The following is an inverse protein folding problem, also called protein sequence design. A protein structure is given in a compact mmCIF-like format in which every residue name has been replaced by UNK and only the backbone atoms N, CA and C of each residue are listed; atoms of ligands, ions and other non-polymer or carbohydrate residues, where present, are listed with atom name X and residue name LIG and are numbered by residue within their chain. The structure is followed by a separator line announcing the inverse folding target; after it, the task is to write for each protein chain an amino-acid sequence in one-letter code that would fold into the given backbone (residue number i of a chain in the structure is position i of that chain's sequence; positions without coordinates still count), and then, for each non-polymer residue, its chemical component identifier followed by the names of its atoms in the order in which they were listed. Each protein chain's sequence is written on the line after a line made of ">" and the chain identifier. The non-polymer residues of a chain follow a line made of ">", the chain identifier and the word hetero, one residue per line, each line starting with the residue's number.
data_IF_372568450814
#
_entry.id   IF_372568450814
#
_cell.length_a   1.000
_cell.length_b   1.000
_cell.length_c   1.000
_cell.angle_alpha   90.00
_cell.angle_beta   90.00
_cell.angle_gamma   90.00
#
_symmetry.space_group_name_H-M   'P 1'
#
loop_
_entity.id
_entity.type
_entity.pdbx_description
1 polymer ?
#
# COMPACT_ATOMS: atom_id res chain seq x y z
N UNK A 1 38.67 47.07 -10.11
CA UNK A 1 37.54 45.66 -10.35
C UNK A 1 38.02 44.67 -10.22
N UNK A 2 37.49 44.38 -9.28
CA UNK A 2 37.20 42.78 -8.66
C UNK A 2 36.44 42.06 -9.07
N UNK A 3 36.12 41.03 -9.91
CA UNK A 3 35.66 40.39 -9.71
C UNK A 3 35.20 39.21 -9.51
N UNK A 4 34.05 39.08 -8.78
CA UNK A 4 33.59 38.01 -7.78
C UNK A 4 33.30 37.19 -8.52
N UNK A 5 33.55 35.77 -8.35
CA UNK A 5 33.51 34.55 -8.90
C UNK A 5 32.52 33.73 -7.83
N UNK A 6 31.63 33.69 -8.38
CA UNK A 6 29.88 33.14 -7.87
C UNK A 6 30.09 31.88 -7.73
N UNK A 7 30.76 30.90 -6.70
CA UNK A 7 30.65 29.71 -6.80
C UNK A 7 29.41 28.96 -6.36
N UNK A 8 28.74 28.51 -7.37
CA UNK A 8 27.46 27.51 -7.07
C UNK A 8 27.92 26.14 -6.77
N UNK A 9 27.48 25.98 -5.35
CA UNK A 9 28.00 24.72 -4.96
C UNK A 9 26.27 23.87 -5.28
N UNK A 10 26.39 23.17 -6.29
CA UNK A 10 25.40 22.19 -5.89
C UNK A 10 25.46 20.94 -5.42
N UNK A 11 24.33 21.08 -4.51
CA UNK A 11 24.48 20.08 -3.26
C UNK A 11 23.39 19.04 -4.08
N UNK A 12 24.51 17.97 -4.29
CA UNK A 12 23.76 16.77 -4.67
C UNK A 12 23.39 16.22 -3.98
N UNK A 13 22.01 16.39 -3.66
CA UNK A 13 20.90 15.35 -2.61
C UNK A 13 21.32 14.02 -2.61
N UNK A 14 22.07 13.05 -2.30
CA UNK A 14 21.87 12.09 -2.03
C UNK A 14 21.09 11.25 -1.48
N UNK A 15 20.21 10.62 -2.59
CA UNK A 15 18.99 9.67 -1.96
C UNK A 15 19.76 9.09 -0.99
N UNK A 16 19.05 9.30 0.27
CA UNK A 16 19.32 8.49 1.29
C UNK A 16 18.40 7.22 1.18
N UNK A 17 18.89 5.71 1.60
CA UNK A 17 18.33 4.55 1.62
C UNK A 17 17.40 4.96 2.59
N UNK A 18 16.01 4.77 2.29
CA UNK A 18 15.04 4.46 3.34
C UNK A 18 15.89 3.72 4.33
N UNK A 19 15.68 3.79 6.19
CA UNK A 19 16.21 3.43 6.84
C UNK A 19 14.50 2.39 7.32
N UNK A 20 14.49 1.17 7.71
CA UNK A 20 13.16 0.41 8.10
C UNK A 20 13.01 1.02 9.51
N UNK A 21 11.78 1.47 9.43
CA UNK A 21 11.46 2.22 10.54
C UNK A 21 11.31 1.50 11.71
N UNK A 22 12.05 2.29 12.50
CA UNK A 22 12.28 0.83 14.09
C UNK A 22 11.49 0.70 14.80
N UNK A 23 10.84 -0.44 15.33
CA UNK A 23 10.17 -0.98 16.55
C UNK A 23 10.21 0.21 17.79
N UNK A 24 9.55 0.90 17.64
CA UNK A 24 9.31 1.78 18.52
C UNK A 24 8.63 1.54 20.11
N UNK A 25 7.83 0.56 20.09
CA UNK A 25 6.53 -0.03 20.90
C UNK A 25 6.67 -1.56 21.07
N UNK A 26 7.78 -1.73 22.01
CA UNK A 26 7.61 -2.86 21.90
C UNK A 26 6.42 -3.87 22.70
N UNK A 27 5.61 -3.45 23.51
CA UNK A 27 4.68 -3.75 23.86
C UNK A 27 3.04 -3.80 22.91
N UNK A 28 2.80 -3.06 21.79
CA UNK A 28 2.74 -3.15 20.55
C UNK A 28 2.52 -3.75 19.77
N UNK A 29 1.37 -4.64 19.04
CA UNK A 29 1.83 -5.12 17.75
C UNK A 29 1.84 -4.15 16.56
N UNK A 30 1.50 -3.06 16.72
CA UNK A 30 1.37 -1.99 15.54
C UNK A 30 3.10 -1.31 15.42
N UNK A 31 3.55 -1.47 14.71
CA UNK A 31 4.83 -0.94 14.33
C UNK A 31 5.30 -0.14 14.61
N UNK A 32 4.16 1.09 13.93
CA UNK A 32 4.40 2.64 14.27
C UNK A 32 2.98 2.78 14.73
N UNK A 33 2.97 3.50 16.05
CA UNK A 33 1.88 4.48 16.18
C UNK A 33 1.24 5.72 15.38
N UNK A 34 -0.35 5.53 15.08
CA UNK A 34 -0.58 6.42 13.99
C UNK A 34 0.08 8.04 14.20
N UNK A 35 0.27 8.20 12.68
CA UNK A 35 0.96 10.10 12.97
C UNK A 35 -0.36 10.82 12.07
N UNK A 36 -0.28 12.19 12.47
CA UNK A 36 -1.41 12.99 11.68
C UNK A 36 -0.12 13.32 10.36
N UNK A 37 -1.27 13.26 9.15
CA UNK A 37 -0.30 13.38 8.13
C UNK A 37 -1.24 14.56 8.01
N UNK A 38 -2.39 15.01 7.64
CA UNK A 38 -2.93 16.57 7.41
C UNK A 38 -4.19 16.27 8.76
N UNK A 39 -4.61 17.54 9.23
CA UNK A 39 -5.29 17.87 9.91
C UNK A 39 -6.68 16.41 9.88
N UNK A 40 -6.85 15.84 10.70
CA UNK A 40 -8.18 14.96 10.81
C UNK A 40 -7.68 13.45 9.83
N UNK A 41 -6.34 13.65 9.19
CA UNK A 41 -5.87 11.96 8.72
C UNK A 41 -5.14 11.17 9.17
N UNK A 42 -4.52 10.11 9.77
CA UNK A 42 -3.78 9.70 10.61
C UNK A 42 -3.49 8.24 9.63
N UNK A 43 -2.03 7.81 10.17
CA UNK A 43 -1.58 6.87 9.14
C UNK A 43 -0.85 6.02 10.42
N UNK A 44 -0.32 4.82 10.75
CA UNK A 44 0.32 3.90 11.17
C UNK A 44 0.95 3.09 10.15
N UNK A 45 2.24 3.58 10.32
CA UNK A 45 3.55 3.77 9.04
C UNK A 45 3.69 1.91 9.02
N UNK A 46 3.31 1.35 8.41
CA UNK A 46 3.99 -0.21 8.49
C UNK A 46 5.71 -0.48 8.35
N UNK A 47 6.13 -1.29 9.06
CA UNK A 47 7.61 -1.61 8.41
C UNK A 47 7.09 -1.72 6.61
N UNK A 48 8.74 -0.89 6.35
CA UNK A 48 8.67 -1.39 4.96
C UNK A 48 9.55 -2.74 4.52
N UNK A 49 9.86 -3.55 5.25
CA UNK A 49 10.66 -4.96 5.47
C UNK A 49 9.45 -6.07 5.11
N UNK A 50 9.54 -7.23 4.68
CA UNK A 50 8.61 -8.30 4.40
C UNK A 50 7.87 -8.25 6.09
N UNK A 51 6.86 -9.23 6.03
CA UNK A 51 6.07 -9.32 7.20
C UNK A 51 6.85 -10.82 8.14
N UNK A 52 7.22 -9.84 9.18
CA UNK A 52 8.00 -10.83 10.22
C UNK A 52 7.26 -10.96 11.83
N UNK A 53 7.59 -11.64 12.91
CA UNK A 53 7.68 -11.57 14.26
C UNK A 53 7.43 -10.72 14.86
N UNK A 54 8.81 -9.91 14.07
CA UNK A 54 9.30 -8.10 15.01
C UNK A 54 8.30 -7.46 14.70
N UNK A 55 7.51 -7.08 13.33
CA UNK A 55 6.54 -6.18 12.77
C UNK A 55 5.29 -6.76 13.26
N UNK A 56 4.79 -8.38 13.52
CA UNK A 56 3.60 -8.30 13.49
C UNK A 56 2.92 -8.46 12.64
N UNK A 57 3.37 -8.13 10.82
CA UNK A 57 2.83 -8.41 9.81
C UNK A 57 2.22 -6.75 9.32
N UNK A 58 2.93 -6.08 10.34
CA UNK A 58 2.14 -4.55 10.16
C UNK A 58 3.57 -4.22 9.57
N UNK A 59 3.24 -4.20 7.98
CA UNK A 59 3.95 -3.87 7.04
C UNK A 59 3.36 -2.91 5.98
N UNK A 60 2.35 -2.29 6.05
CA UNK A 60 1.32 -1.99 4.97
C UNK A 60 0.78 -0.19 6.04
N UNK A 61 0.34 0.81 5.43
CA UNK A 61 0.30 1.50 6.08
C UNK A 61 -1.25 1.58 7.01
N UNK A 62 -1.98 1.58 7.71
CA UNK A 62 -3.12 1.82 8.27
C UNK A 62 -3.54 2.95 8.96
N UNK A 63 -4.40 3.49 8.54
CA UNK A 63 -4.98 4.72 8.02
C UNK A 63 -6.29 5.18 8.50
N UNK A 64 -6.83 6.01 8.99
CA UNK A 64 -8.01 6.34 9.42
C UNK A 64 -8.58 7.85 9.60
N UNK A 65 -9.88 8.26 9.24
CA UNK A 65 -10.40 9.67 9.16
C UNK A 65 -11.24 9.92 9.95
N UNK A 66 -10.81 10.99 10.85
CA UNK A 66 -11.91 11.38 12.00
C UNK A 66 -12.67 12.65 11.39
N UNK A 67 -13.78 12.26 11.15
CA UNK A 67 -15.04 13.25 10.74
C UNK A 67 -15.60 14.44 11.07
N UNK A 68 -15.84 14.20 12.32
CA UNK A 68 -16.98 14.75 13.35
C UNK A 68 -18.21 14.05 13.51
N UNK A 69 -18.54 13.03 13.01
CA UNK A 69 -19.65 12.34 13.15
C UNK A 69 -19.10 10.75 13.46
N UNK A 70 -18.10 10.43 13.18
CA UNK A 70 -17.81 9.34 13.44
C UNK A 70 -16.07 8.76 12.50
N UNK A 71 -15.64 7.35 12.62
CA UNK A 71 -14.00 7.58 12.22
C UNK A 71 -14.35 6.53 10.81
N UNK A 72 -13.66 6.77 9.84
CA UNK A 72 -13.11 6.24 8.71
C UNK A 72 -11.76 5.44 9.21
N UNK A 73 -12.19 3.86 8.81
CA UNK A 73 -10.86 3.29 8.43
C UNK A 73 -10.61 2.64 7.58
N UNK A 74 -9.08 2.35 6.96
CA UNK A 74 -8.83 1.89 5.78
C UNK A 74 -7.51 1.15 6.01
N UNK A 75 -7.88 -0.11 5.70
CA UNK A 75 -7.15 -1.40 6.01
C UNK A 75 -7.72 -1.95 7.34
N UNK A 76 -8.21 -2.95 7.17
CA UNK A 76 -8.38 -3.62 9.03
C UNK A 76 -7.21 -4.20 9.56
N UNK A 77 -6.01 -3.97 8.87
CA UNK A 77 -4.80 -4.56 9.34
C UNK A 77 -4.92 -6.38 9.12
N UNK A 78 -3.37 -7.16 9.39
CA UNK A 78 -3.01 -8.29 8.89
C UNK A 78 -3.63 -9.29 10.04
N UNK A 79 -4.25 -8.65 11.29
CA UNK A 79 -4.61 -9.71 12.09
C UNK A 79 -5.75 -8.94 12.91
N UNK A 80 -6.37 -9.69 13.78
CA UNK A 80 -7.49 -9.51 14.86
C UNK A 80 -6.80 -8.29 15.76
N UNK A 81 -5.53 -9.30 16.11
CA UNK A 81 -4.41 -8.00 17.44
C UNK A 81 -3.84 -6.79 16.52
N UNK A 82 -3.97 -7.13 15.44
CA UNK A 82 -2.85 -5.26 15.46
C UNK A 82 -4.59 -4.74 15.09
N UNK A 83 -5.47 -4.69 14.26
CA UNK A 83 -6.96 -4.57 14.35
C UNK A 83 -7.55 -3.98 15.67
N UNK A 84 -7.67 -4.88 16.93
CA UNK A 84 -7.36 -4.17 18.34
C UNK A 84 -6.54 -3.09 18.63
N UNK A 85 -5.34 -2.86 18.45
CA UNK A 85 -3.72 -2.16 18.64
C UNK A 85 -4.56 -1.13 17.87
N UNK A 86 -4.77 -1.01 16.85
CA UNK A 86 -5.21 0.54 16.08
C UNK A 86 -6.75 1.11 15.90
N UNK A 87 -7.51 0.36 16.90
CA UNK A 87 -8.42 0.75 17.64
C UNK A 87 -8.44 1.52 18.80
N UNK A 88 -7.57 0.71 19.43
CA UNK A 88 -6.46 1.66 20.70
C UNK A 88 -6.13 2.98 20.65
N UNK A 89 -5.39 3.10 19.55
CA UNK A 89 -4.83 4.38 18.92
C UNK A 89 -5.97 5.56 18.55
N UNK A 90 -7.08 5.01 17.82
CA UNK A 90 -8.16 5.38 17.60
C UNK A 90 -8.65 6.44 18.65
N UNK A 91 -9.19 5.44 19.73
CA UNK A 91 -9.46 5.69 21.01
C UNK A 91 -8.75 6.58 21.65
N UNK A 92 -7.50 6.56 21.28
CA UNK A 92 -6.84 7.74 22.08
C UNK A 92 -6.67 8.98 21.17
N UNK A 93 -6.81 9.10 19.94
CA UNK A 93 -7.13 10.48 18.99
C UNK A 93 -8.46 10.98 19.51
N UNK A 94 -9.37 10.25 19.59
CA UNK A 94 -10.98 10.57 19.33
C UNK A 94 -11.57 9.48 20.39
N UNK A 95 -13.02 10.08 21.00
CA UNK A 95 -14.19 9.76 21.34
C UNK A 95 -14.91 9.34 20.28
N UNK A 96 -14.91 9.42 18.98
CA UNK A 96 -15.79 9.45 17.89
C UNK A 96 -15.95 7.76 17.56
N UNK A 97 -16.76 7.22 17.59
CA UNK A 97 -17.44 5.43 17.46
C UNK A 97 -16.59 5.43 15.73
N UNK A 98 -15.98 4.54 15.68
CA UNK A 98 -15.66 3.60 13.80
C UNK A 98 -16.93 2.88 13.28
N UNK A 99 -17.10 4.14 12.31
CA UNK A 99 -18.35 3.82 11.57
C UNK A 99 -18.34 2.64 10.39
N UNK A 100 -17.32 2.55 9.93
CA UNK A 100 -17.10 2.16 8.82
C UNK A 100 -15.40 1.65 8.62
N UNK A 101 -15.17 0.60 7.88
CA UNK A 101 -13.84 -0.13 7.57
C UNK A 101 -13.85 -0.17 6.13
N UNK A 102 -12.42 0.26 5.11
CA UNK A 102 -12.53 0.30 4.09
C UNK A 102 -10.99 -0.44 3.92
N UNK A 103 -11.47 -1.91 3.14
CA UNK A 103 -10.57 -2.62 2.34
C UNK A 103 -9.78 -2.01 1.51
N UNK A 104 -8.37 -1.96 1.30
CA UNK A 104 -8.02 -1.25 -0.26
C UNK A 104 -7.89 -2.57 -1.05
N UNK A 105 -7.14 -3.58 -0.72
CA UNK A 105 -7.79 -5.03 -1.98
C UNK A 105 -7.88 -6.41 -1.16
N UNK A 106 -7.31 -7.53 -1.94
CA UNK A 106 -7.87 -8.60 -1.07
C UNK A 106 -6.79 -9.12 -0.12
N UNK A 107 -5.49 -8.46 -0.03
CA UNK A 107 -4.86 -9.16 1.28
C UNK A 107 -4.70 -9.74 2.53
N UNK A 108 -3.87 -10.08 2.68
CA UNK A 108 -3.98 -10.55 4.17
C UNK A 108 -3.42 -9.60 4.92
N UNK A 109 -2.94 -8.37 4.45
CA UNK A 109 -2.91 -7.05 5.35
C UNK A 109 -3.46 -6.02 5.05
N UNK A 110 -4.71 -6.03 4.32
CA UNK A 110 -5.70 -5.27 4.11
C UNK A 110 -6.99 -5.85 5.18
N UNK A 111 -7.04 -7.42 4.95
CA UNK A 111 -8.90 -8.15 5.25
C UNK A 111 -8.46 -8.63 6.38
N UNK A 112 -7.25 -9.24 7.17
CA UNK A 112 -7.14 -10.44 7.94
C UNK A 112 -7.86 -10.05 9.43
N UNK A 113 -7.78 -9.01 9.63
CA UNK A 113 -8.12 -7.67 11.09
C UNK A 113 -9.74 -7.90 10.59
N UNK A 114 -10.78 -7.95 9.63
CA UNK A 114 -11.38 -7.78 9.69
C UNK A 114 -12.89 -8.01 10.17
N UNK A 115 -12.42 -9.62 10.98
CA UNK A 115 -12.98 -10.49 12.00
C UNK A 115 -13.26 -9.13 13.31
N UNK A 116 -12.23 -8.73 13.50
CA UNK A 116 -12.36 -7.55 14.76
C UNK A 116 -13.24 -6.86 14.82
N UNK A 117 -13.64 -5.99 13.82
CA UNK A 117 -14.16 -4.61 13.32
C UNK A 117 -15.82 -4.98 13.06
N UNK A 118 -15.68 -6.12 12.40
CA UNK A 118 -17.52 -6.83 12.25
C UNK A 118 -17.49 -7.71 13.53
N UNK A 119 -16.70 -7.83 14.78
CA UNK A 119 -16.77 -8.29 15.80
C UNK A 119 -17.33 -7.45 16.70
N UNK A 120 -17.04 -5.57 16.72
CA UNK A 120 -17.38 -4.30 16.91
C UNK A 120 -19.12 -4.46 16.56
N UNK A 121 -19.48 -4.75 15.70
CA UNK A 121 -20.62 -4.23 14.86
C UNK A 121 -20.41 -3.22 13.84
N UNK A 122 -18.72 -3.00 13.22
CA UNK A 122 -18.76 -1.93 12.40
C UNK A 122 -18.66 -3.17 11.10
N UNK A 123 -19.32 -2.41 10.00
CA UNK A 123 -19.26 -2.51 8.46
C UNK A 123 -18.17 -2.81 7.90
N UNK A 124 -17.48 -3.53 7.01
CA UNK A 124 -16.15 -3.61 6.36
C UNK A 124 -16.78 -3.33 4.78
N UNK A 125 -16.33 -2.32 3.87
CA UNK A 125 -16.38 -2.33 2.56
C UNK A 125 -15.23 -2.61 1.93
N UNK A 126 -15.77 -3.50 1.01
CA UNK A 126 -14.33 -3.88 -0.31
C UNK A 126 -14.70 -4.02 -2.00
N UNK A 127 -13.62 -3.65 -2.66
CA UNK A 127 -14.36 -4.31 -3.79
C UNK A 127 -14.74 -5.51 -4.21
N UNK A 128 -15.75 -5.93 -5.18
CA UNK A 128 -15.83 -7.20 -5.02
C UNK A 128 -15.15 -8.37 -5.79
N UNK A 129 -14.21 -7.58 -6.56
CA UNK A 129 -12.84 -8.20 -6.92
C UNK A 129 -11.95 -8.45 -5.98
N UNK A 130 -11.30 -7.62 -4.96
CA UNK A 130 -10.79 -8.04 -3.90
C UNK A 130 -11.47 -9.09 -2.99
N UNK A 131 -12.96 -8.47 -2.69
CA UNK A 131 -13.56 -9.99 -1.83
C UNK A 131 -13.46 -11.32 -2.67
N UNK A 132 -13.38 -11.13 -3.75
CA UNK A 132 -13.50 -12.63 -4.42
C UNK A 132 -11.92 -13.08 -4.47
N UNK A 133 -11.19 -12.47 -4.25
CA UNK A 133 -9.80 -12.77 -4.23
C UNK A 133 -9.23 -13.31 -3.28
N UNK A 134 -10.01 -12.26 -2.06
CA UNK A 134 -9.49 -13.00 -0.29
C UNK A 134 -10.26 -13.76 -0.15
N UNK A 135 -11.68 -14.11 -0.69
CA UNK A 135 -11.98 -15.49 -0.45
C UNK A 135 -11.13 -17.11 -1.02
N UNK A 136 -10.58 -16.78 -2.00
CA UNK A 136 -9.93 -17.89 -2.86
C UNK A 136 -8.19 -17.90 -1.87
N UNK A 137 -8.03 -16.73 -1.22
CA UNK A 137 -6.63 -17.07 -0.68
C UNK A 137 -6.80 -17.05 0.48
N UNK A 138 -7.28 -16.98 1.74
CA UNK A 138 -7.98 -16.76 2.85
C UNK A 138 -7.05 -17.26 3.45
N UNK A 139 -7.26 -18.72 3.85
CA UNK A 139 -6.95 -20.04 4.65
C UNK A 139 -5.10 -19.63 4.28
N UNK A 140 -4.68 -19.86 2.89
CA UNK A 140 -3.40 -19.48 2.65
C UNK A 140 -2.62 -18.36 3.64
N UNK A 141 -3.19 -17.04 3.81
CA UNK A 141 -3.08 -15.78 3.76
C UNK A 141 -2.78 -16.12 5.13
N UNK A 142 -4.15 -16.76 6.42
CA UNK A 142 -4.15 -17.32 7.84
C UNK A 142 -2.56 -18.08 8.18
N UNK A 143 -2.31 -19.09 6.80
CA UNK A 143 -1.88 -19.84 7.69
C UNK A 143 -0.31 -19.54 7.49
N UNK A 144 0.04 -18.66 6.66
CA UNK A 144 1.28 -17.50 6.66
C UNK A 144 1.25 -16.47 7.48
N UNK A 145 0.73 -16.05 7.96
CA UNK A 145 0.25 -15.51 9.30
C UNK A 145 0.50 -15.64 10.40
N UNK A 146 0.22 -16.95 10.58
CA UNK A 146 0.38 -18.09 11.80
C UNK A 146 1.47 -18.48 12.04
N UNK A 147 2.28 -18.25 10.53
CA UNK A 147 3.94 -18.84 10.49
C UNK A 147 5.28 -18.08 11.22
N UNK A 148 5.01 -16.73 10.44
CA UNK A 148 5.62 -15.35 10.80
C UNK A 148 5.15 -14.71 11.86
N UNK A 149 3.86 -14.66 12.74
CA UNK A 149 3.39 -13.82 13.36
C UNK A 149 3.15 -14.30 15.08
N UNK A 150 2.93 -15.89 14.60
CA UNK A 150 2.66 -16.72 15.91
C UNK A 150 1.78 -16.44 16.64
N UNK A 151 1.66 -15.81 17.72
CA UNK A 151 0.57 -15.82 19.25
C UNK A 151 -0.06 -14.37 18.57
N UNK A 152 0.63 -13.39 18.00
CA UNK A 152 0.46 -12.64 17.05
C UNK A 152 -1.08 -12.69 16.29
N UNK A 153 -0.94 -13.85 15.81
CA UNK A 153 -1.82 -13.99 15.05
C UNK A 153 -3.27 -14.63 15.77
N UNK A 154 -2.99 -14.64 16.80
CA UNK A 154 -4.61 -15.43 17.80
C UNK A 154 -5.73 -14.27 17.72
N UNK A 155 -6.66 -14.95 17.66
CA UNK A 155 -7.99 -14.68 17.21
C UNK A 155 -8.52 -14.09 15.77
N UNK A 156 -7.27 -14.39 14.82
CA UNK A 156 -7.53 -13.91 13.95
C UNK A 156 -8.45 -15.19 12.87
N UNK A 157 -9.39 -14.78 12.39
CA UNK A 157 -10.41 -15.54 11.32
C UNK A 157 -11.19 -14.93 10.03
N UNK A 158 -10.16 -15.63 9.07
CA UNK A 158 -10.55 -14.82 7.74
C UNK A 158 -11.84 -14.65 7.71
N UNK A 159 -12.58 -12.88 7.51
CA UNK A 159 -14.08 -13.15 6.99
C UNK A 159 -13.54 -11.68 5.94
N UNK A 160 -14.38 -11.88 4.91
CA UNK A 160 -14.22 -10.93 3.75
C UNK A 160 -14.73 -9.63 4.34
N UNK A 161 -15.42 -8.26 3.40
CA UNK A 161 -15.76 -7.37 3.72
C UNK A 161 -17.41 -7.57 3.76
N UNK A 162 -18.18 -6.91 4.57
CA UNK A 162 -19.79 -7.12 4.95
C UNK A 162 -20.67 -6.49 3.48
N UNK A 163 -20.08 -5.54 2.92
CA UNK A 163 -21.12 -4.89 1.83
C UNK A 163 -19.48 -4.80 0.88
N UNK A 164 -20.05 -4.77 -0.54
CA UNK A 164 -18.90 -4.38 -1.78
C UNK A 164 -19.41 -3.51 -3.07
N UNK A 165 -18.59 -3.03 -3.08
CA UNK A 165 -19.01 -2.02 -4.70
C UNK A 165 -18.20 -2.60 -6.02
N UNK A 166 -18.32 -1.89 -6.79
CA UNK A 166 -17.71 -1.84 -7.88
C UNK A 166 -17.19 -1.04 -8.67
N UNK A 167 -17.37 0.23 -8.72
CA UNK A 167 -16.69 1.49 -9.24
C UNK A 167 -16.55 2.56 -8.23
N UNK A 168 -16.75 2.81 -8.22
CA UNK A 168 -17.00 4.27 -6.63
C UNK A 168 -18.54 3.70 -5.30
N UNK A 169 -18.07 4.45 -5.04
CA UNK A 169 -18.78 4.56 -3.32
C UNK A 169 -18.51 5.91 -2.42
N UNK A 170 -19.56 6.67 -2.20
CA UNK A 170 -19.34 8.00 -1.19
C UNK A 170 -19.91 7.61 -0.18
N UNK A 171 -18.97 8.11 1.07
CA UNK A 171 -19.26 7.97 2.22
C UNK A 171 -19.49 9.48 2.55
N UNK A 172 -20.89 9.93 2.91
CA UNK A 172 -20.84 11.87 3.77
C UNK A 172 -20.89 11.40 5.33
N UNK A 173 -20.13 12.29 5.87
CA UNK A 173 -19.81 11.43 7.42
C UNK A 173 -19.33 13.28 7.77
N UNK A 174 -19.98 13.68 8.46
CA UNK A 174 -19.43 14.73 9.36
C UNK A 174 -19.05 16.05 8.16
N UNK A 175 -19.94 16.42 7.38
CA UNK A 175 -19.80 17.51 6.34
C UNK A 175 -18.90 17.01 5.37
N UNK A 176 -17.86 16.09 5.67
CA UNK A 176 -16.86 15.58 4.59
C UNK A 176 -17.20 14.48 3.80
N UNK A 177 -16.84 14.66 2.40
CA UNK A 177 -17.11 13.72 1.46
C UNK A 177 -15.81 12.69 1.34
N UNK A 178 -15.88 11.47 1.41
CA UNK A 178 -15.01 10.47 1.05
C UNK A 178 -15.42 9.29 0.02
N UNK A 179 -14.65 9.68 -1.11
CA UNK A 179 -14.69 8.06 -2.22
C UNK A 179 -14.22 7.66 -2.50
N UNK A 180 -14.91 6.47 -1.97
CA UNK A 180 -13.97 4.88 -2.30
C UNK A 180 -13.82 5.09 -3.43
N UNK A 181 -12.90 4.58 -4.41
CA UNK A 181 -13.00 4.05 -5.48
C UNK A 181 -11.76 3.13 -6.41
N UNK A 182 -12.43 2.41 -7.61
CA UNK A 182 -11.84 1.66 -7.94
C UNK A 182 -11.68 2.25 -9.74
N UNK A 183 -9.79 2.58 -9.31
CA UNK A 183 -9.67 3.36 -10.83
C UNK A 183 -8.98 2.69 -11.77
N UNK A 184 -8.56 1.39 -11.45
CA UNK A 184 -8.71 0.24 -12.75
C UNK A 184 -7.82 -0.59 -12.14
N UNK A 185 -7.27 -1.85 -12.85
CA UNK A 185 -6.68 -2.80 -13.00
C UNK A 185 -4.92 -2.21 -12.54
N UNK A 186 -4.33 -2.75 -11.28
CA UNK A 186 -3.15 -2.02 -10.82
C UNK A 186 -2.42 -3.84 -10.01
N UNK A 187 -2.50 -3.39 -8.76
CA UNK A 187 -1.14 -4.33 -8.17
C UNK A 187 -1.85 -5.35 -8.12
N UNK A 188 -3.33 -5.31 -7.82
CA UNK A 188 -3.96 -6.77 -7.55
C UNK A 188 -5.52 -6.37 -7.61
N UNK A 189 -6.26 -7.47 -8.27
CA UNK A 189 -7.72 -7.73 -8.30
C UNK A 189 -8.43 -6.32 -7.50
N UNK A 190 -8.88 -5.55 -7.52
CA UNK A 190 -9.73 -4.44 -7.32
C UNK A 190 -9.21 -3.59 -6.04
N UNK A 191 -8.13 -2.97 -6.19
CA UNK A 191 -7.32 -2.69 -5.76
C UNK A 191 -8.16 -1.37 -5.34
N UNK A 192 -8.41 -0.65 -4.24
CA UNK A 192 -9.28 1.18 -3.75
C UNK A 192 -8.18 1.29 -3.63
N UNK A 193 -8.71 3.25 -3.93
CA UNK A 193 -8.29 4.26 -3.53
C UNK A 193 -9.68 4.71 -2.35
N UNK A 194 -9.18 5.61 -1.37
CA UNK A 194 -9.65 6.41 -0.72
C UNK A 194 -9.53 7.97 -0.82
N UNK A 195 -10.33 8.73 -1.63
CA UNK A 195 -9.94 10.17 -2.22
C UNK A 195 -10.64 11.11 -1.33
N UNK A 196 -10.19 12.22 -0.78
CA UNK A 196 -11.26 13.26 -0.23
C UNK A 196 -10.92 14.53 -0.93
N UNK A 197 -11.90 14.69 -1.71
CA UNK A 197 -11.83 15.63 -2.74
C UNK A 197 -10.78 17.55 -2.22
N UNK A 198 -11.66 17.64 -1.04
CA UNK A 198 -11.76 18.98 -0.29
C UNK A 198 -10.44 19.04 0.62
N UNK A 199 -9.80 18.17 1.19
CA UNK A 199 -8.71 18.19 0.97
C UNK A 199 -7.29 17.88 0.44
N UNK A 200 -7.66 17.62 -0.97
CA UNK A 200 -7.22 17.28 -1.69
C UNK A 200 -5.70 15.66 -1.72
N UNK A 201 -6.62 15.43 -0.87
CA UNK A 201 -5.82 13.82 -0.09
C UNK A 201 -6.15 12.65 -0.66
N UNK A 202 -5.32 11.75 -0.77
CA UNK A 202 -5.43 9.89 -0.94
C UNK A 202 -4.69 8.98 -0.49
N UNK A 203 -5.75 8.46 0.42
CA UNK A 203 -4.76 7.07 0.75
C UNK A 203 -5.05 5.79 -0.27
N UNK A 204 -3.96 5.60 -1.02
CA UNK A 204 -3.89 4.83 -2.03
C UNK A 204 -3.90 3.81 -2.34
N UNK A 205 -3.74 2.97 -0.96
CA UNK A 205 -3.20 1.64 -0.47
C UNK A 205 -1.93 1.36 -1.94
N UNK A 206 -2.09 -0.25 -2.14
CA UNK A 206 -1.10 -0.96 -3.46
C UNK A 206 -1.49 -0.11 -4.89
N UNK A 207 -2.27 0.79 -4.92
CA UNK A 207 -1.83 1.54 -6.45
C UNK A 207 -0.25 1.92 -6.52
N UNK A 208 0.26 2.48 -5.12
CA UNK A 208 1.08 3.28 -4.97
C UNK A 208 2.31 2.85 -3.96
N UNK A 209 3.13 2.96 -4.27
CA UNK A 209 4.33 2.39 -3.45
C UNK A 209 5.27 3.36 -3.03
N UNK A 210 6.36 3.80 -2.13
CA UNK A 210 7.31 4.82 -1.37
C UNK A 210 8.28 3.94 -0.44
N UNK A 211 9.60 4.42 -1.13
CA UNK A 211 10.79 3.77 -0.25
C UNK A 211 11.37 2.59 -0.24
N UNK A 212 9.85 1.14 -0.61
CA UNK A 212 10.28 -0.33 -0.84
C UNK A 212 10.16 -0.70 -2.27
N UNK A 213 10.76 -1.60 -3.07
CA UNK A 213 9.83 -2.31 -4.13
C UNK A 213 8.95 -2.73 -4.22
N UNK A 214 8.15 -2.49 -4.82
CA UNK A 214 7.14 -3.07 -5.04
C UNK A 214 6.84 -4.59 -5.56
N UNK A 215 5.55 -5.58 -4.74
CA UNK A 215 6.11 -7.18 -5.31
C UNK A 215 5.18 -7.17 -6.84
N UNK A 216 5.15 -7.71 -7.61
CA UNK A 216 4.87 -8.39 -8.49
C UNK A 216 4.39 -9.70 -8.57
N UNK A 217 2.89 -9.95 -8.88
CA UNK A 217 2.50 -11.26 -8.50
C UNK A 217 1.52 -11.80 -10.00
N UNK A 218 1.46 -13.16 -10.21
CA UNK A 218 0.46 -13.33 -11.27
C UNK A 218 -0.15 -13.10 -12.22
N UNK A 219 -0.90 -12.64 -11.29
CA UNK A 219 -2.60 -11.59 -11.45
C UNK A 219 -2.15 -10.03 -11.13
N UNK A 220 -1.07 -9.64 -11.61
CA UNK A 220 -0.57 -8.30 -11.74
C UNK A 220 -0.71 -8.24 -13.29
N UNK A 221 -1.02 -6.92 -13.59
CA UNK A 221 -1.17 -7.02 -14.89
C UNK A 221 -0.06 -5.48 -15.41
N UNK A 222 1.15 -5.35 -15.69
CA UNK A 222 2.17 -4.21 -15.54
C UNK A 222 1.52 -3.32 -16.24
N UNK A 223 1.33 -3.28 -17.74
CA UNK A 223 0.96 -2.58 -18.84
C UNK A 223 -0.70 -1.77 -18.26
N UNK A 224 -1.40 -2.82 -17.54
CA UNK A 224 -2.90 -2.52 -17.12
C UNK A 224 -2.59 -1.35 -15.89
N UNK A 225 -1.83 -1.41 -15.38
CA UNK A 225 -1.07 -0.39 -13.77
C UNK A 225 -0.64 0.61 -14.09
N UNK A 226 0.46 0.65 -15.18
CA UNK A 226 0.72 2.30 -15.90
C UNK A 226 -0.76 2.75 -16.77
N UNK A 227 -1.49 1.99 -17.47
CA UNK A 227 -2.15 2.91 -17.89
C UNK A 227 -3.74 3.66 -16.68
N UNK A 228 -3.53 2.65 -16.02
CA UNK A 228 -4.55 3.28 -14.73
C UNK A 228 -4.08 4.34 -13.76
N UNK A 229 -2.52 4.22 -13.94
CA UNK A 229 -1.99 5.53 -13.51
C UNK A 229 -2.18 6.31 -14.20
N UNK A 230 -1.80 6.61 -15.21
CA UNK A 230 -2.04 7.23 -16.60
C UNK A 230 -3.24 8.41 -16.96
N UNK A 231 -4.05 7.12 -17.00
CA UNK A 231 -5.51 7.55 -16.95
C UNK A 231 -6.16 7.97 -16.33
N UNK A 232 -6.18 7.09 -14.95
CA UNK A 232 -7.13 7.84 -14.02
C UNK A 232 -6.62 8.11 -12.08
N UNK A 233 -5.34 7.50 -11.98
CA UNK A 233 -4.60 7.75 -10.86
C UNK A 233 -3.90 8.99 -10.89
N UNK A 234 -3.41 9.35 -11.62
CA UNK A 234 -2.75 10.39 -11.51
C UNK A 234 -3.32 11.81 -12.16
N UNK A 235 -4.07 11.88 -13.17
CA UNK A 235 -5.11 13.45 -13.09
C UNK A 235 -5.94 13.52 -11.89
N UNK A 236 -6.00 12.70 -10.70
CA UNK A 236 -6.93 13.22 -9.58
C UNK A 236 -5.70 14.34 -9.17
N UNK A 237 -4.51 14.41 -9.39
CA UNK A 237 -3.07 15.29 -8.61
C UNK A 237 -3.25 15.45 -7.65
N UNK A 238 -3.50 14.47 -6.54
CA UNK A 238 -3.41 14.70 -5.02
C UNK A 238 -2.19 15.55 -4.39
N UNK A 239 -2.49 16.33 -3.74
CA UNK A 239 -1.38 17.09 -2.69
C UNK A 239 -0.61 16.29 -1.90
N UNK A 240 -1.19 15.30 -1.01
CA UNK A 240 -0.94 14.75 -0.25
C UNK A 240 -1.61 12.83 -0.51
N UNK A 241 -0.39 12.23 -0.28
CA UNK A 241 -0.67 10.98 -0.77
C UNK A 241 -0.02 9.88 0.50
N UNK A 242 -1.00 8.77 1.02
CA UNK A 242 -0.57 8.25 1.52
C UNK A 242 -0.74 6.45 0.66
N UNK A 243 0.50 6.39 0.72
CA UNK A 243 0.68 5.18 -0.18
C UNK A 243 0.30 3.65 0.58
N UNK A 244 0.47 2.65 -0.03
CA UNK A 244 -0.03 1.23 0.38
C UNK A 244 1.04 1.00 1.68
N UNK A 245 2.44 1.34 1.27
CA UNK A 245 3.85 0.95 2.01
C UNK A 245 4.66 2.32 1.55
N UNK A 246 5.59 2.68 2.94
CA UNK A 246 6.37 3.79 3.06
C UNK A 246 5.52 4.83 3.53
N UNK A 247 6.36 6.07 3.83
CA UNK A 247 5.53 6.98 4.27
C UNK A 247 4.99 7.95 3.41
N UNK A 248 4.01 8.74 3.98
CA UNK A 248 2.86 9.47 3.52
C UNK A 248 3.91 10.91 2.55
N UNK A 249 3.77 10.80 1.44
CA UNK A 249 4.24 11.49 0.59
C UNK A 249 3.96 12.07 -0.90
N UNK A 250 3.94 12.56 -1.59
CA UNK A 250 3.59 13.69 -2.43
C UNK A 250 3.33 12.31 -4.01
N UNK A 251 2.57 12.76 -5.02
CA UNK A 251 2.35 12.32 -6.36
C UNK A 251 4.12 12.22 -6.86
N UNK A 252 4.49 13.20 -7.55
CA UNK A 252 6.07 13.14 -8.04
C UNK A 252 6.96 12.12 -7.30
N UNK A 253 6.72 11.59 -6.24
CA UNK A 253 7.78 10.57 -5.78
C UNK A 253 7.13 9.22 -5.81
N UNK A 254 5.32 9.10 -5.51
CA UNK A 254 5.11 7.56 -5.50
C UNK A 254 4.90 7.52 -7.01
N UNK A 255 5.24 8.30 -8.03
CA UNK A 255 5.37 8.15 -9.52
C UNK A 255 6.70 7.50 -10.05
N UNK A 256 7.67 8.45 -8.81
CA UNK A 256 8.94 7.77 -9.25
C UNK A 256 8.99 6.21 -8.82
N UNK A 257 8.46 5.46 -7.47
CA UNK A 257 8.57 4.41 -7.22
C UNK A 257 7.67 3.61 -7.24
N UNK A 258 6.58 3.95 -8.30
CA UNK A 258 5.79 3.08 -8.93
C UNK A 258 5.52 2.74 -10.18
N UNK A 259 5.41 3.80 -10.62
CA UNK A 259 5.28 3.88 -12.59
C UNK A 259 6.34 3.98 -13.20
N UNK A 260 7.13 4.86 -13.04
CA UNK A 260 8.45 4.97 -13.59
C UNK A 260 9.43 3.34 -13.16
N UNK A 261 9.16 3.01 -12.12
CA UNK A 261 9.96 1.61 -11.33
C UNK A 261 9.40 0.51 -12.53
N UNK A 262 7.90 0.78 -13.43
CA UNK A 262 7.29 -0.48 -13.87
C UNK A 262 7.71 0.07 -15.51
N UNK A 263 7.70 0.81 -15.94
CA UNK A 263 8.15 1.64 -17.18
C UNK A 263 9.73 0.94 -17.58
N UNK A 264 10.80 1.28 -16.64
CA UNK A 264 12.17 0.92 -16.69
C UNK A 264 12.22 -0.38 -16.64
N UNK A 265 11.54 -1.36 -15.64
CA UNK A 265 11.52 -2.79 -16.24
C UNK A 265 10.90 -3.46 -16.98
N UNK A 266 10.03 -2.67 -17.51
CA UNK A 266 9.00 -3.31 -19.01
C UNK A 266 10.22 -3.12 -20.11
N UNK A 267 10.61 -1.98 -19.80
CA UNK A 267 11.77 -1.18 -20.82
C UNK A 267 12.92 -2.38 -20.93
N UNK A 268 13.58 -2.83 -19.90
CA UNK A 268 14.84 -3.49 -19.91
C UNK A 268 14.53 -5.15 -20.54
N UNK A 269 12.80 -5.79 -19.95
CA UNK A 269 12.22 -6.92 -20.49
C UNK A 269 12.59 -6.89 -21.85
N UNK A 270 11.61 -5.79 -22.88
CA UNK A 270 11.69 -5.69 -24.18
C UNK A 270 12.44 -5.80 -25.02
N UNK A 271 13.81 -4.98 -24.32
CA UNK A 271 15.07 -5.13 -25.19
C UNK A 271 16.04 -6.89 -24.80
N UNK A 272 15.37 -7.16 -23.99
CA UNK A 272 15.48 -8.37 -23.45
C UNK A 272 14.79 -9.65 -24.42
N UNK A 273 14.12 -9.20 -25.05
CA UNK A 273 13.18 -10.15 -25.73
C UNK A 273 13.50 -9.72 -27.07
N UNK A 274 13.61 -8.79 -27.39
CA UNK A 274 14.06 -8.52 -28.73
C UNK A 274 15.37 -8.98 -29.26
N UNK A 275 16.32 -9.10 -28.54
CA UNK A 275 17.62 -9.77 -28.44
C UNK A 275 17.21 -11.15 -28.33
N UNK A 276 16.49 -11.82 -28.86
CA UNK A 276 16.39 -13.71 -28.02
C UNK A 276 16.73 -13.90 -26.90
N UNK A 277 16.36 -13.25 -25.94
CA UNK A 277 16.92 -13.38 -24.59
C UNK A 277 15.18 -14.59 -23.95
N UNK A 278 15.80 -15.23 -23.19
CA UNK A 278 15.06 -16.08 -22.00
C UNK A 278 14.88 -15.48 -21.04
N UNK A 279 13.56 -16.58 -20.04
CA UNK A 279 13.18 -16.04 -18.93
C UNK A 279 14.33 -16.29 -17.47
N UNK A 280 15.77 -16.99 -18.05
CA UNK A 280 16.70 -17.11 -16.98
C UNK A 280 17.38 -16.10 -17.04
N UNK A 281 18.15 -15.20 -18.43
CA UNK A 281 18.30 -14.14 -18.87
C UNK A 281 17.38 -12.83 -18.10
N UNK A 282 16.20 -12.94 -18.00
CA UNK A 282 15.54 -12.08 -17.72
C UNK A 282 15.46 -11.76 -15.82
N UNK A 283 15.89 -12.63 -15.34
CA UNK A 283 16.41 -12.68 -14.14
C UNK A 283 17.57 -11.64 -13.47
N UNK A 284 18.41 -11.61 -14.24
CA UNK A 284 19.51 -10.87 -14.19
C UNK A 284 19.68 -9.67 -15.79
N UNK A 285 18.44 -9.23 -15.54
CA UNK A 285 18.43 -7.34 -16.48
C UNK A 285 18.98 -6.16 -15.21
N UNK A 286 19.21 -5.64 -15.61
CA UNK A 286 20.44 -4.27 -14.73
C UNK A 286 18.99 -3.47 -14.08
N UNK A 287 18.91 -3.78 -12.76
CA UNK A 287 17.75 -3.26 -11.61
C UNK A 287 18.74 -2.59 -10.77
N UNK A 288 19.86 -2.26 -10.94
CA UNK A 288 20.54 -1.71 -9.56
C UNK A 288 20.53 0.21 -9.60
N UNK A 289 19.84 0.68 -10.55
CA UNK A 289 19.14 2.29 -10.46
C UNK A 289 18.03 1.63 -9.28
N UNK A 290 17.63 1.00 -8.73
CA UNK A 290 16.46 0.48 -8.14
C UNK A 290 16.92 0.16 -6.75
N UNK A 291 18.49 -0.20 -6.75
CA UNK A 291 19.16 -0.94 -5.23
C UNK A 291 18.70 -0.14 -4.03
N UNK A 292 18.34 0.89 -4.14
CA UNK A 292 18.01 1.81 -3.08
C UNK A 292 16.66 1.37 -1.86
N UNK A 293 15.62 0.82 -2.87
CA UNK A 293 14.49 0.01 -2.12
C UNK A 293 14.80 -0.82 -1.42
N UNK A 294 13.84 -0.63 -0.05
CA UNK A 294 13.57 -1.62 0.83
C UNK A 294 13.29 -2.90 0.17
N UNK A 295 13.83 -4.47 0.42
CA UNK A 295 13.11 -5.42 -0.17
C UNK A 295 13.48 -5.55 -1.73
N UNK A 296 14.27 -4.42 -2.38
CA UNK A 296 15.33 -5.02 -3.75
C UNK A 296 15.79 -6.31 -3.70
N UNK A 297 16.30 -6.84 -2.57
CA UNK A 297 17.25 -8.24 -2.94
C UNK A 297 16.40 -9.22 -2.95
N UNK A 298 15.16 -9.47 -2.22
CA UNK A 298 14.54 -9.96 -2.22
C UNK A 298 13.07 -9.92 -3.61
N UNK A 299 13.06 -8.86 -4.00
CA UNK A 299 12.15 -8.79 -5.05
C UNK A 299 12.37 -8.52 -6.48
N UNK A 300 13.26 -7.66 -6.62
CA UNK A 300 14.10 -7.41 -8.08
C UNK A 300 14.10 -8.59 -9.02
N UNK A 301 14.74 -9.72 -9.03
CA UNK A 301 14.40 -10.86 -9.45
C UNK A 301 13.15 -11.41 -9.90
N UNK A 302 12.71 -11.74 -9.21
CA UNK A 302 10.96 -12.03 -9.20
C UNK A 302 10.59 -11.12 -9.67
N UNK A 303 10.36 -10.01 -9.38
CA UNK A 303 9.83 -9.24 -10.37
C UNK A 303 9.62 -8.88 -12.17
N UNK A 304 11.41 -8.86 -12.70
CA UNK A 304 11.88 -9.43 -13.60
C UNK A 304 11.03 -10.55 -14.38
N UNK A 305 11.35 -11.76 -13.78
CA UNK A 305 10.82 -12.59 -13.89
C UNK A 305 8.84 -12.48 -14.21
N UNK A 306 8.46 -12.23 -13.48
CA UNK A 306 7.12 -11.64 -13.92
C UNK A 306 6.73 -10.75 -14.83
N UNK A 307 7.11 -9.87 -14.92
CA UNK A 307 7.34 -8.87 -16.56
C UNK A 307 7.76 -9.99 -17.91
N UNK A 308 8.55 -10.73 -17.56
CA UNK A 308 9.25 -11.22 -18.71
C UNK A 308 7.80 -12.32 -19.02
N UNK A 309 7.59 -12.83 -17.80
CA UNK A 309 6.17 -13.77 -18.30
C UNK A 309 5.39 -13.50 -19.26
N UNK A 310 4.85 -11.52 -18.56
CA UNK A 310 3.81 -11.28 -19.02
C UNK A 310 3.75 -10.72 -20.44
N UNK A 311 4.96 -10.38 -20.79
CA UNK A 311 5.32 -9.48 -22.28
C UNK A 311 5.63 -10.88 -23.01
N UNK A 312 6.22 -11.36 -22.56
CA UNK A 312 6.32 -12.95 -23.85
C UNK A 312 5.20 -12.94 -24.81
N UNK A 313 3.52 -12.76 -24.19
CA UNK A 313 2.63 -13.01 -25.03
C UNK A 313 1.87 -12.04 -25.37
N UNK A 314 2.75 -10.82 -25.36
CA UNK A 314 2.12 -9.51 -25.52
C UNK A 314 2.75 -8.86 -27.32
#
# INVERSE_FOLDING_TARGET
>A
MIRAALVLICFAGAAMASEDIPDKYPQSVLYNKPVEVIPHVFTAIGATAPPTYENAGHNNNLSFIVTGDGVIVVNSGASYRLAEALHAEIRAVTDQPVRIVVNENGQGHAMLGNNYWIGQGVPVLGHVDAAAEFEKSAGQSLASLQNYARENAEGTVPMGPTETFTDRHVIEMGGVTVEVLYLGPAHSPGDTQVWIPEWSMMIAGDIAFHERMLPLFDNTCTSCWIETWDTAFAPLNPTWIIPGHGHPTSLAQVTRYTRDYLLDLREKIAVHLDEGGDLTGAYYVDQSRWSHLDTFDELATRNAGMVFAEMEFE
#
